data_IF_373389433773
#
_entry.id   IF_373389433773
#
_cell.length_a   1.000
_cell.length_b   1.000
_cell.length_c   1.000
_cell.angle_alpha   90.00
_cell.angle_beta   90.00
_cell.angle_gamma   90.00
#
_symmetry.space_group_name_H-M   'P 1'
#
loop_
_entity.id
_entity.type
_entity.pdbx_description
1 polymer ?
#
# COMPACT_ATOMS: atom_id res chain seq x y z
N UNK A 1 -4.46 0.91 -7.05
CA UNK A 1 -3.23 1.39 -6.66
C UNK A 1 -2.44 -0.18 -5.94
N UNK A 2 -0.77 -0.43 -6.52
CA UNK A 2 -1.02 -1.13 -5.34
C UNK A 2 0.20 -1.01 -4.54
N UNK A 3 0.55 -1.16 -3.82
CA UNK A 3 1.03 -0.97 -2.43
C UNK A 3 1.68 -2.24 -1.75
N UNK A 4 2.72 -2.71 -1.88
CA UNK A 4 2.94 -4.22 -0.91
C UNK A 4 4.33 -3.41 0.41
N UNK A 5 3.79 -3.76 0.96
CA UNK A 5 4.22 -3.40 2.44
C UNK A 5 5.09 -4.65 3.12
N UNK A 6 6.38 -4.46 3.02
CA UNK A 6 7.47 -5.53 3.01
C UNK A 6 7.03 -5.88 4.81
N UNK A 7 6.56 -5.11 5.64
CA UNK A 7 6.49 -5.39 7.06
C UNK A 7 5.11 -6.41 7.62
N UNK A 8 4.04 -5.95 6.60
CA UNK A 8 3.06 -6.97 6.63
C UNK A 8 3.12 -7.88 5.88
N UNK A 9 3.79 -8.29 4.91
CA UNK A 9 3.93 -9.27 3.59
C UNK A 9 2.17 -9.06 3.05
N UNK A 10 1.83 -7.87 2.59
CA UNK A 10 0.72 -7.60 2.14
C UNK A 10 0.78 -6.63 1.38
N UNK A 11 0.00 -6.54 -0.02
CA UNK A 11 -0.14 -5.42 -0.88
C UNK A 11 -1.61 -5.28 -0.59
N UNK A 12 -1.50 -3.58 -0.45
CA UNK A 12 -2.97 -2.79 -0.17
C UNK A 12 -3.11 -1.98 -2.16
N UNK A 13 -4.37 -2.57 -2.06
CA UNK A 13 -4.75 -2.01 -3.47
C UNK A 13 -6.42 -0.71 -2.99
N UNK A 14 -6.35 -0.22 -1.92
CA UNK A 14 -7.24 0.53 -1.60
C UNK A 14 -7.26 1.50 -0.83
N UNK A 15 -7.12 2.72 -0.12
CA UNK A 15 -7.70 3.25 0.46
C UNK A 15 -9.02 3.99 0.43
N UNK A 16 -9.66 3.78 2.18
CA UNK A 16 -11.17 5.20 1.67
C UNK A 16 -9.74 6.28 2.36
N UNK A 17 -11.18 7.18 2.52
CA UNK A 17 -11.11 8.88 3.04
C UNK A 17 -11.21 8.32 4.79
N UNK A 18 -12.04 7.82 5.34
CA UNK A 18 -11.81 6.92 6.64
C UNK A 18 -10.72 6.41 7.10
N UNK A 19 -9.71 5.85 6.09
CA UNK A 19 -8.50 5.42 6.89
C UNK A 19 -8.32 4.08 6.26
N UNK A 20 -9.73 3.44 6.23
CA UNK A 20 -9.67 1.70 5.77
C UNK A 20 -8.88 1.60 4.62
N UNK A 21 -8.41 0.25 4.59
CA UNK A 21 -8.00 -0.41 3.54
C UNK A 21 -8.18 -1.34 2.92
N UNK A 22 -7.71 -2.00 1.66
CA UNK A 22 -8.72 -3.16 1.35
C UNK A 22 -7.35 -3.66 0.91
N UNK A 23 -6.95 -5.07 1.30
CA UNK A 23 -5.42 -6.07 0.52
C UNK A 23 -5.95 -6.83 -0.35
N UNK A 24 -5.19 -7.19 -0.93
CA UNK A 24 -5.47 -8.23 -2.40
C UNK A 24 -5.51 -9.47 -1.81
N UNK A 25 -6.45 -10.31 -2.42
CA UNK A 25 -6.71 -11.16 -2.19
C UNK A 25 -5.83 -12.70 -2.31
N UNK A 26 -4.94 -13.18 -1.94
CA UNK A 26 -4.00 -13.94 -1.82
C UNK A 26 -4.52 -15.18 -2.04
N UNK A 27 -5.26 -15.81 -2.46
CA UNK A 27 -6.24 -17.04 -2.95
C UNK A 27 -7.15 -16.48 -4.06
N UNK A 28 -7.07 -15.84 -4.61
CA UNK A 28 -8.18 -15.41 -5.30
C UNK A 28 -9.42 -15.54 -4.80
N UNK A 29 -9.35 -15.85 -3.50
CA UNK A 29 -11.14 -15.67 -2.54
C UNK A 29 -11.17 -14.49 -2.87
N UNK A 30 -10.47 -13.44 -3.20
CA UNK A 30 -10.61 -12.26 -3.36
C UNK A 30 -11.86 -11.82 -2.96
N UNK A 31 -12.82 -12.30 -2.36
CA UNK A 31 -14.13 -12.06 -1.63
C UNK A 31 -13.92 -10.87 -0.69
N UNK A 32 -12.11 -10.48 -0.44
CA UNK A 32 -12.89 -9.44 0.42
C UNK A 32 -13.11 -8.04 -0.15
N UNK A 33 -14.20 -7.86 -0.39
CA UNK A 33 -14.31 -6.84 -0.58
C UNK A 33 -14.59 -5.59 0.85
N UNK A 34 -13.90 -6.77 1.95
CA UNK A 34 -14.18 -6.09 3.21
C UNK A 34 -13.03 -5.08 3.08
N UNK A 35 -13.51 -3.78 3.84
CA UNK A 35 -12.37 -3.05 4.37
C UNK A 35 -11.79 -3.50 5.46
N UNK A 36 -10.73 -3.20 5.48
CA UNK A 36 -10.19 -3.16 7.37
C UNK A 36 -9.40 -1.88 8.02
N UNK A 37 -10.06 -2.15 9.07
CA UNK A 37 -8.75 -0.64 9.99
C UNK A 37 -8.02 -1.41 10.46
N UNK A 38 -7.10 -0.78 9.57
CA UNK A 38 -5.66 -0.99 10.17
C UNK A 38 -5.04 -0.40 11.70
N UNK A 39 -4.52 -1.28 12.34
CA UNK A 39 -4.09 -0.70 13.58
C UNK A 39 -3.04 0.38 13.31
N UNK A 40 -2.50 0.94 14.34
CA UNK A 40 -1.71 2.38 14.00
C UNK A 40 -0.10 1.59 13.88
N UNK A 41 0.11 0.56 14.17
CA UNK A 41 1.66 -0.11 13.67
C UNK A 41 1.69 -0.54 12.41
N UNK A 42 0.42 -0.87 11.98
CA UNK A 42 -0.11 -1.14 10.32
C UNK A 42 0.15 0.16 9.74
N UNK A 43 -0.86 0.77 10.21
CA UNK A 43 -1.13 2.22 9.26
C UNK A 43 0.66 2.80 9.39
N UNK A 44 1.11 3.18 9.89
CA UNK A 44 2.46 3.44 9.78
C UNK A 44 3.65 2.59 9.15
N UNK A 45 3.35 1.50 8.96
CA UNK A 45 3.87 0.34 7.83
C UNK A 45 3.68 0.92 6.44
N UNK A 46 2.09 1.03 6.38
CA UNK A 46 1.84 1.38 4.89
C UNK A 46 2.53 2.85 4.80
N UNK A 47 2.10 3.80 5.66
CA UNK A 47 3.15 4.97 5.42
C UNK A 47 4.36 4.81 4.72
N UNK A 48 5.34 4.52 5.39
CA UNK A 48 6.15 4.18 5.33
C UNK A 48 7.04 3.24 4.03
N UNK A 49 5.80 2.77 3.58
CA UNK A 49 5.89 1.72 2.12
C UNK A 49 5.82 2.74 1.00
N UNK A 50 4.63 3.28 1.86
CA UNK A 50 4.31 4.83 0.47
C UNK A 50 5.28 5.43 0.23
N UNK A 51 5.85 5.94 1.85
CA UNK A 51 7.00 7.24 0.90
C UNK A 51 8.26 6.09 0.64
N UNK A 52 8.80 5.55 0.56
CA UNK A 52 9.56 4.50 -0.24
C UNK A 52 9.20 4.69 -1.44
N UNK A 53 7.77 3.86 -1.96
CA UNK A 53 7.87 4.10 -3.47
C UNK A 53 7.48 5.61 -3.95
N UNK A 54 7.15 6.55 -3.31
CA UNK A 54 7.70 7.85 -3.70
C UNK A 54 8.70 8.14 -3.91
N UNK A 55 9.44 7.98 -3.01
CA UNK A 55 11.06 8.28 -3.53
C UNK A 55 11.88 7.48 -4.19
N UNK A 56 11.16 6.33 -4.95
CA UNK A 56 11.67 5.60 -5.95
C UNK A 56 11.23 6.12 -7.47
N UNK A 57 9.85 6.65 -7.40
CA UNK A 57 9.41 6.99 -8.45
C UNK A 57 9.98 8.35 -8.53
N UNK A 58 10.69 9.22 -7.68
CA UNK A 58 10.61 10.78 -8.01
C UNK A 58 11.90 10.27 -8.10
N UNK A 59 12.98 9.44 -7.85
CA UNK A 59 14.34 9.42 -8.36
C UNK A 59 14.26 8.45 -9.84
N UNK A 60 13.40 7.71 -10.39
CA UNK A 60 13.61 7.38 -11.63
C UNK A 60 12.92 8.62 -12.57
N UNK A 61 11.92 9.26 -12.11
CA UNK A 61 11.58 10.35 -12.94
C UNK A 61 12.82 11.15 -13.05
N UNK A 62 13.63 12.05 -12.08
CA UNK A 62 14.72 12.59 -12.26
C UNK A 62 15.71 12.17 -13.34
N UNK A 63 16.05 10.88 -13.57
CA UNK A 63 17.01 9.75 -14.03
C UNK A 63 16.58 10.35 -15.29
N UNK A 64 15.37 10.26 -15.48
CA UNK A 64 14.76 9.86 -17.10
C UNK A 64 14.24 11.03 -17.87
N UNK A 65 14.48 12.22 -16.34
CA UNK A 65 14.09 13.70 -17.22
C UNK A 65 15.31 14.48 -17.15
N UNK A 66 16.38 14.02 -17.72
CA UNK A 66 17.69 14.32 -18.07
C UNK A 66 17.92 15.09 -19.57
#
# INVERSE_FOLDING_TARGET
MRLYVETMDAVVVEVDENGRVRYEGQDGAGTDSDWTQPTLQERRAIIYAARQEMAGLTELIDSLDR
#
